data_IF_489063470302
#
_entry.id   IF_489063470302
#
_cell.length_a   1.000
_cell.length_b   1.000
_cell.length_c   1.000
_cell.angle_alpha   90.00
_cell.angle_beta   90.00
_cell.angle_gamma   90.00
#
_symmetry.space_group_name_H-M   'P 1'
#
loop_
_entity.id
_entity.type
_entity.pdbx_description
1 polymer ?
#
# COMPACT_ATOMS: atom_id res chain seq x y z
N UNK A 1 -10.45 -32.96 7.28
CA UNK A 1 -11.32 -32.09 8.30
C UNK A 1 -9.98 -30.67 8.35
N UNK A 2 -8.92 -30.80 8.59
CA UNK A 2 -8.16 -29.32 8.63
C UNK A 2 -8.35 -28.42 7.53
N UNK A 3 -8.27 -29.42 6.10
CA UNK A 3 -8.60 -28.07 4.86
C UNK A 3 -10.21 -27.30 5.05
N UNK A 4 -11.10 -27.86 5.33
CA UNK A 4 -12.59 -27.49 5.41
C UNK A 4 -12.22 -26.11 6.85
N UNK A 5 -11.85 -26.70 7.86
CA UNK A 5 -11.61 -25.55 8.74
C UNK A 5 -10.69 -24.48 7.97
N UNK A 6 -9.29 -24.87 7.35
CA UNK A 6 -8.29 -23.40 6.68
C UNK A 6 -9.20 -22.78 6.08
N UNK A 7 -10.23 -23.38 5.09
CA UNK A 7 -11.01 -22.67 4.10
C UNK A 7 -12.45 -21.91 4.71
N UNK A 8 -12.39 -22.11 5.48
CA UNK A 8 -13.88 -21.41 6.67
C UNK A 8 -13.00 -19.92 7.36
N UNK A 9 -11.90 -20.40 8.23
CA UNK A 9 -11.58 -19.39 8.52
C UNK A 9 -10.88 -18.43 7.35
N UNK A 10 -10.09 -18.89 6.65
CA UNK A 10 -9.89 -17.85 5.35
C UNK A 10 -11.34 -17.05 4.66
N UNK A 11 -12.19 -17.67 4.75
CA UNK A 11 -13.29 -16.76 4.25
C UNK A 11 -13.71 -15.72 5.13
N UNK A 12 -13.79 -16.15 6.66
CA UNK A 12 -13.67 -15.02 7.55
C UNK A 12 -13.05 -14.31 7.69
N UNK A 13 -11.53 -14.57 7.69
CA UNK A 13 -10.47 -13.41 7.82
C UNK A 13 -10.45 -12.01 6.28
N UNK A 14 -10.92 -12.95 5.25
CA UNK A 14 -11.14 -11.85 4.33
C UNK A 14 -11.81 -10.81 4.16
N UNK A 15 -13.02 -10.85 4.60
CA UNK A 15 -13.86 -9.83 5.03
C UNK A 15 -13.53 -8.69 5.96
N UNK A 16 -12.67 -8.94 7.16
CA UNK A 16 -11.82 -8.48 8.15
C UNK A 16 -10.97 -7.75 7.58
N UNK A 17 -10.41 -7.87 7.13
CA UNK A 17 -8.75 -7.64 6.64
C UNK A 17 -9.20 -6.34 5.96
N UNK A 18 -10.08 -7.06 4.87
CA UNK A 18 -10.50 -5.56 3.89
C UNK A 18 -11.24 -4.38 4.50
N UNK A 19 -11.55 -4.93 5.61
CA UNK A 19 -12.33 -3.99 6.75
C UNK A 19 -11.36 -2.70 7.37
N UNK A 20 -10.33 -4.07 8.25
CA UNK A 20 -9.50 -3.27 9.25
C UNK A 20 -8.31 -2.20 8.63
N UNK A 21 -7.63 -3.17 7.27
CA UNK A 21 -7.12 -2.83 6.63
C UNK A 21 -6.64 -1.28 6.17
N UNK A 22 -7.58 -0.45 5.90
CA UNK A 22 -7.72 0.99 5.54
C UNK A 22 -7.79 1.83 6.67
N UNK A 23 -8.03 1.17 8.15
CA UNK A 23 -8.04 2.01 9.14
C UNK A 23 -6.35 2.26 9.58
N UNK A 24 -5.64 0.90 9.53
CA UNK A 24 -3.98 0.87 9.64
C UNK A 24 -3.81 1.74 8.60
N UNK A 25 -3.91 2.30 7.58
CA UNK A 25 -3.21 2.92 6.42
C UNK A 25 -3.21 4.40 6.95
N UNK A 26 -5.03 4.34 7.39
CA UNK A 26 -5.63 5.98 7.42
C UNK A 26 -4.87 6.46 8.91
N UNK A 27 -4.69 5.34 9.70
CA UNK A 27 -3.75 5.93 11.20
C UNK A 27 -2.61 6.78 11.09
N UNK A 28 -1.70 5.92 9.76
CA UNK A 28 -0.41 7.04 9.14
C UNK A 28 -0.72 8.89 9.53
N UNK A 29 -1.86 8.90 8.30
CA UNK A 29 -1.98 9.99 7.74
C UNK A 29 -2.59 10.78 9.33
N UNK A 30 -3.42 10.56 9.70
CA UNK A 30 -3.72 11.01 10.83
C UNK A 30 -2.65 11.40 11.88
N UNK A 31 -1.53 10.54 12.28
CA UNK A 31 -0.47 10.59 13.11
C UNK A 31 0.11 11.80 12.35
N UNK A 32 0.29 11.81 11.03
CA UNK A 32 1.18 12.52 10.38
C UNK A 32 0.05 13.91 10.57
N UNK A 33 -0.71 14.52 10.51
CA UNK A 33 -1.29 15.58 11.00
C UNK A 33 -1.12 15.93 12.41
N UNK A 34 -1.30 15.11 12.70
CA UNK A 34 -1.11 15.26 14.45
C UNK A 34 0.38 15.68 14.87
N UNK A 35 1.52 15.14 14.39
CA UNK A 35 2.61 15.48 14.53
C UNK A 35 3.35 16.89 13.92
N UNK A 36 2.55 17.57 12.79
CA UNK A 36 2.80 18.34 11.73
C UNK A 36 1.65 19.46 13.33
N UNK A 37 0.50 18.99 13.41
CA UNK A 37 0.41 20.20 14.23
C UNK A 37 0.64 20.37 15.82
N UNK A 38 1.48 19.86 16.61
CA UNK A 38 2.37 19.87 17.24
C UNK A 38 3.70 20.13 17.44
N UNK A 39 4.39 19.51 16.38
CA UNK A 39 5.92 20.38 16.00
C UNK A 39 5.51 21.35 14.50
N UNK A 40 4.79 21.98 14.52
CA UNK A 40 4.53 23.12 13.49
C UNK A 40 5.80 23.98 12.99
N UNK A 41 5.88 24.17 14.37
CA UNK A 41 7.68 25.38 14.16
C UNK A 41 8.67 24.81 13.21
N UNK A 42 8.54 23.47 13.96
CA UNK A 42 9.84 22.26 13.65
C UNK A 42 9.72 22.28 12.08
N UNK A 43 8.36 21.41 11.88
CA UNK A 43 8.32 20.90 10.74
C UNK A 43 8.20 22.39 9.35
N UNK A 44 7.60 23.40 9.97
CA UNK A 44 7.51 24.26 8.69
C UNK A 44 8.95 25.07 8.52
N UNK A 45 9.73 24.58 9.80
CA UNK A 45 11.51 25.09 9.50
C UNK A 45 11.96 24.46 8.78
N UNK A 46 11.90 23.11 8.87
CA UNK A 46 12.16 21.96 8.41
C UNK A 46 11.86 22.01 6.43
N UNK A 47 10.59 21.92 6.36
CA UNK A 47 10.22 22.11 5.02
C UNK A 47 10.90 23.30 4.40
N UNK A 48 11.07 24.93 4.76
CA UNK A 48 11.63 26.12 4.52
C UNK A 48 13.01 26.21 3.96
N UNK A 49 14.25 25.30 5.13
CA UNK A 49 14.86 25.21 4.68
C UNK A 49 15.46 24.26 3.53
N UNK A 50 14.47 23.34 3.33
CA UNK A 50 14.61 22.22 2.53
C UNK A 50 14.00 22.50 0.93
N UNK A 51 13.01 23.79 1.06
CA UNK A 51 12.55 24.29 -0.22
C UNK A 51 14.13 25.62 -0.41
N UNK A 52 14.51 25.74 0.12
CA UNK A 52 15.31 26.97 0.15
C UNK A 52 14.70 28.33 -0.16
N UNK A 53 13.49 28.46 0.73
CA UNK A 53 12.74 29.59 0.48
C UNK A 53 12.96 30.24 1.66
N UNK A 54 12.05 31.70 1.99
CA UNK A 54 12.24 31.81 3.52
C UNK A 54 11.27 30.85 4.88
N UNK A 55 11.26 31.19 6.14
CA UNK A 55 10.88 30.53 6.66
C UNK A 55 9.18 31.11 7.13
N UNK A 56 8.81 32.42 6.35
CA UNK A 56 7.08 32.03 6.21
C UNK A 56 5.99 31.10 5.40
N UNK A 57 7.43 30.85 4.03
CA UNK A 57 6.76 30.10 3.13
C UNK A 57 6.63 28.78 3.41
N UNK A 58 7.36 27.86 4.28
CA UNK A 58 7.39 26.82 4.83
C UNK A 58 6.32 26.95 6.02
N UNK A 59 6.03 27.64 6.82
CA UNK A 59 4.16 27.46 7.69
C UNK A 59 3.52 27.49 6.97
N UNK A 60 3.21 28.50 5.71
CA UNK A 60 2.20 28.56 5.15
C UNK A 60 1.76 27.56 4.24
N UNK A 61 2.67 26.36 3.98
CA UNK A 61 2.78 25.50 3.02
C UNK A 61 2.46 24.30 3.72
N UNK A 62 3.28 24.12 5.43
CA UNK A 62 3.15 23.43 6.25
C UNK A 62 1.38 23.59 6.42
N UNK A 63 0.42 24.58 6.83
CA UNK A 63 -0.65 24.87 6.94
C UNK A 63 -1.33 24.22 5.94
N UNK A 64 -1.13 24.47 4.54
CA UNK A 64 -2.22 24.33 3.69
C UNK A 64 -2.16 22.71 3.55
N UNK A 65 -0.75 21.99 4.07
CA UNK A 65 -0.90 20.72 4.04
C UNK A 65 -1.49 19.56 4.70
N UNK A 66 -1.62 20.29 5.93
CA UNK A 66 -2.39 19.70 6.90
C UNK A 66 -3.76 19.81 6.93
N UNK A 67 -3.57 21.16 6.23
CA UNK A 67 -5.59 21.26 6.32
C UNK A 67 -6.04 20.37 5.08
N UNK A 68 -5.14 20.37 3.72
CA UNK A 68 -5.38 19.38 2.62
C UNK A 68 -5.65 17.53 2.95
N UNK A 69 -4.73 16.89 3.98
CA UNK A 69 -4.32 15.59 4.51
C UNK A 69 -5.61 15.71 5.67
N UNK A 70 -5.86 16.63 6.38
CA UNK A 70 -6.88 16.61 6.90
C UNK A 70 -8.81 16.54 6.11
N UNK A 71 -8.99 17.32 5.13
CA UNK A 71 -10.15 16.92 4.59
C UNK A 71 -10.22 15.99 3.46
N UNK A 72 -8.95 15.02 3.61
CA UNK A 72 -8.68 14.07 2.81
C UNK A 72 -9.09 12.75 3.54
N UNK A 73 -8.69 12.88 5.22
CA UNK A 73 -8.83 11.95 5.85
C UNK A 73 -10.65 12.05 5.67
N UNK A 74 -10.92 13.14 6.17
CA UNK A 74 -12.39 13.51 6.36
C UNK A 74 -13.38 12.63 5.18
N UNK A 75 -12.82 13.12 4.30
CA UNK A 75 -13.37 12.24 2.54
C UNK A 75 -13.39 11.22 2.57
N UNK A 76 -12.11 10.66 2.97
CA UNK A 76 -12.03 9.25 2.75
C UNK A 76 -12.76 8.52 3.94
N UNK A 77 -12.98 8.60 4.92
CA UNK A 77 -14.02 8.21 6.70
C UNK A 77 -15.14 8.38 6.62
N UNK A 78 -15.77 9.97 6.36
CA UNK A 78 -16.77 10.14 6.49
C UNK A 78 -17.90 10.56 5.24
N UNK A 79 -17.16 10.41 4.28
CA UNK A 79 -18.15 10.60 2.88
C UNK A 79 -18.12 8.96 2.13
N UNK A 80 -19.32 8.84 1.38
CA UNK A 80 -19.10 7.53 0.29
C UNK A 80 -18.12 7.66 -1.07
N UNK A 81 -17.46 8.80 -0.82
CA UNK A 81 -16.55 9.38 -1.85
C UNK A 81 -15.39 8.68 -1.75
N UNK A 82 -14.72 8.08 -1.26
CA UNK A 82 -13.78 7.97 -0.91
C UNK A 82 -12.62 7.75 -1.92
N UNK A 83 -12.44 7.94 -3.29
CA UNK A 83 -11.94 7.88 -4.50
C UNK A 83 -11.55 9.37 -4.68
N UNK A 84 -12.12 10.43 -4.19
CA UNK A 84 -12.25 11.46 -4.24
C UNK A 84 -10.64 12.21 -3.20
N UNK A 85 -10.75 11.72 -1.96
CA UNK A 85 -10.49 11.74 -1.04
C UNK A 85 -8.79 10.77 -1.19
N UNK A 86 -8.70 10.32 -1.76
CA UNK A 86 -7.23 9.37 -2.17
C UNK A 86 -6.58 10.04 -3.35
N UNK A 87 -7.48 10.29 -4.23
CA UNK A 87 -7.14 11.13 -5.38
C UNK A 87 -6.62 12.73 -4.44
N UNK A 88 -7.17 13.29 -3.66
CA UNK A 88 -6.83 14.61 -2.80
C UNK A 88 -5.41 14.71 -2.09
N UNK A 89 -4.84 12.98 -1.83
CA UNK A 89 -3.29 12.88 -1.28
C UNK A 89 -2.37 12.59 -1.86
N UNK A 90 -3.18 12.02 -3.24
CA UNK A 90 -2.25 11.72 -3.95
C UNK A 90 -1.75 12.72 -5.01
N UNK A 91 -2.63 13.75 -5.08
CA UNK A 91 -2.38 14.87 -5.55
C UNK A 91 -1.40 15.75 -4.87
N UNK A 92 -2.07 16.03 -3.77
CA UNK A 92 -0.87 16.70 -2.22
C UNK A 92 0.60 16.29 -2.59
N UNK A 93 0.87 15.06 -2.54
CA UNK A 93 1.73 14.11 -2.31
C UNK A 93 2.62 14.83 -3.78
N UNK A 94 1.91 14.40 -4.89
CA UNK A 94 2.82 14.75 -6.12
C UNK A 94 3.12 16.44 -6.27
N UNK A 95 2.31 16.98 -5.46
CA UNK A 95 2.43 18.35 -5.40
C UNK A 95 3.84 18.67 -4.35
N UNK A 96 3.86 17.84 -3.27
CA UNK A 96 5.01 18.03 -2.12
C UNK A 96 6.29 17.88 -2.91
N UNK A 97 5.99 17.05 -3.74
CA UNK A 97 7.83 16.74 -4.40
C UNK A 97 7.62 17.75 -5.45
N UNK A 98 6.73 18.07 -6.11
CA UNK A 98 7.50 19.29 -7.00
C UNK A 98 8.22 20.31 -6.56
N UNK A 99 7.95 20.30 -5.40
CA UNK A 99 8.20 21.83 -4.66
C UNK A 99 9.59 21.26 -4.30
N UNK A 100 9.85 19.61 -3.31
CA UNK A 100 11.51 19.31 -3.07
C UNK A 100 12.35 18.69 -4.34
N UNK A 101 12.54 19.77 -4.87
CA UNK A 101 13.94 19.47 -6.02
C UNK A 101 15.40 19.32 -5.56
N UNK A 102 15.95 18.74 -4.79
CA UNK A 102 17.19 17.73 -4.38
C UNK A 102 17.57 16.69 -4.63
N UNK A 103 18.32 16.07 -5.69
CA UNK A 103 18.48 14.88 -6.70
C UNK A 103 18.95 13.59 -5.67
N UNK A 104 19.45 14.24 -5.26
CA UNK A 104 20.40 12.88 -3.93
C UNK A 104 19.34 12.17 -2.94
N UNK A 105 18.74 13.51 -2.11
CA UNK A 105 17.73 13.40 -1.14
C UNK A 105 16.19 12.52 -2.13
N UNK A 106 16.41 13.52 -2.99
CA UNK A 106 14.94 12.57 -3.79
C UNK A 106 15.05 11.07 -4.38
N UNK A 107 15.79 10.52 -4.27
CA UNK A 107 15.88 8.95 -4.31
C UNK A 107 15.37 7.53 -3.26
N UNK A 108 15.48 8.51 -2.29
CA UNK A 108 14.98 7.90 -0.58
C UNK A 108 13.71 8.34 -0.44
N UNK A 109 13.24 9.56 -0.50
CA UNK A 109 12.00 10.28 -0.63
C UNK A 109 11.20 9.92 -1.87
N UNK A 110 11.70 9.39 -2.80
CA UNK A 110 10.96 8.33 -4.26
C UNK A 110 10.59 7.38 -3.36
N UNK A 111 11.41 6.56 -3.20
CA UNK A 111 10.75 5.19 -2.72
C UNK A 111 10.00 5.02 -1.26
N UNK A 112 10.12 6.05 -0.03
CA UNK A 112 9.49 6.02 0.64
C UNK A 112 8.04 6.40 0.57
N UNK A 113 7.80 7.75 -0.48
CA UNK A 113 6.69 8.09 -0.88
C UNK A 113 5.97 7.06 -2.00
N UNK A 114 6.96 6.20 -2.41
CA UNK A 114 6.70 5.32 -3.59
C UNK A 114 5.93 4.48 -2.83
N UNK A 115 6.34 4.09 -1.63
CA UNK A 115 5.57 3.05 -0.74
C UNK A 115 4.34 3.15 -0.09
N UNK A 116 4.01 4.77 -0.28
CA UNK A 116 2.88 5.44 0.20
C UNK A 116 1.69 5.39 -0.58
N UNK A 117 2.32 5.84 -1.62
CA UNK A 117 1.58 6.14 -2.68
C UNK A 117 0.48 4.52 -3.72
N UNK A 118 1.74 3.69 -3.14
CA UNK A 118 1.43 2.37 -3.10
C UNK A 118 0.43 1.66 -2.34
N UNK A 119 0.20 2.00 -0.98
CA UNK A 119 -0.60 1.66 0.21
C UNK A 119 -2.15 2.46 -0.48
N UNK A 120 -1.69 3.44 -0.66
CA UNK A 120 -3.31 4.29 -1.41
C UNK A 120 -3.92 3.58 -2.15
N UNK A 121 -2.99 3.34 -3.53
CA UNK A 121 -3.36 2.98 -5.02
C UNK A 121 -4.11 1.48 -4.24
N UNK A 122 -3.45 0.73 -3.42
CA UNK A 122 -4.02 -0.35 -2.98
C UNK A 122 -5.21 -0.25 -2.05
N UNK A 123 -5.57 0.79 -1.27
CA UNK A 123 -6.72 1.31 -0.16
C UNK A 123 -7.85 1.48 -1.37
N UNK A 124 -7.67 2.30 -2.64
CA UNK A 124 -8.16 2.46 -3.25
C UNK A 124 -8.95 1.55 -4.33
N UNK A 125 -8.15 0.66 -4.92
CA UNK A 125 -8.26 -1.39 -5.04
C UNK A 125 -8.98 -1.61 -4.21
N UNK A 126 -8.90 -1.81 -3.17
CA UNK A 126 -9.87 -2.67 -2.27
C UNK A 126 -11.29 -1.78 -1.88
N UNK A 127 -11.33 -0.74 -1.98
CA UNK A 127 -12.32 0.01 -1.79
C UNK A 127 -13.43 -0.10 -3.05
N UNK A 128 -12.44 -0.10 -4.40
CA UNK A 128 -13.57 -0.36 -5.45
C UNK A 128 -14.25 -1.56 -5.65
N UNK A 129 -13.31 -2.35 -4.96
CA UNK A 129 -13.78 -4.29 -4.86
C UNK A 129 -15.09 -4.47 -4.04
N UNK A 130 -15.11 -3.99 -2.75
CA UNK A 130 -16.24 -3.35 -1.98
C UNK A 130 -17.30 -3.14 -2.79
N UNK A 131 -17.07 -2.18 -3.20
CA UNK A 131 -18.46 -1.24 -3.58
C UNK A 131 -19.12 -1.66 -4.85
N UNK A 132 -18.84 -2.78 -5.64
CA UNK A 132 -20.14 -3.67 -6.39
C UNK A 132 -19.10 -4.90 -7.08
N UNK A 133 -19.57 -5.95 -6.91
CA UNK A 133 -19.22 -7.25 -7.70
C UNK A 133 -20.09 -6.56 -8.96
N UNK A 134 -21.34 -6.25 -9.11
CA UNK A 134 -22.32 -6.64 -10.04
C UNK A 134 -22.36 -5.58 -11.47
N UNK A 135 -21.37 -4.43 -11.12
CA UNK A 135 -22.17 -3.44 -12.30
C UNK A 135 -20.28 -3.23 -12.35
N UNK A 136 -19.77 -3.75 -12.69
CA UNK A 136 -18.33 -3.27 -13.92
C UNK A 136 -18.12 -3.22 -15.18
N UNK A 137 -18.67 -1.44 -15.51
CA UNK A 137 -17.83 -1.40 -16.86
C UNK A 137 -16.74 -1.62 -17.11
N UNK A 138 -16.39 -2.28 -18.88
CA UNK A 138 -15.36 -2.63 -19.08
C UNK A 138 -14.26 -2.07 -18.55
N UNK A 139 -14.17 -0.71 -18.52
CA UNK A 139 -13.40 0.57 -19.13
C UNK A 139 -13.05 0.61 -16.96
N UNK A 140 -13.67 0.61 -16.40
CA UNK A 140 -13.38 0.70 -14.54
C UNK A 140 -12.74 -0.68 -14.55
N UNK A 141 -12.71 -1.71 -15.02
CA UNK A 141 -12.02 -3.16 -14.92
C UNK A 141 -10.60 -2.90 -15.26
N UNK A 142 -10.23 -2.40 -16.31
CA UNK A 142 -9.18 -1.91 -16.71
C UNK A 142 -8.47 -1.31 -15.93
N UNK A 143 -9.09 0.00 -16.01
CA UNK A 143 -8.33 1.02 -14.44
C UNK A 143 -8.25 0.30 -13.21
N UNK A 144 -9.06 -0.36 -12.16
CA UNK A 144 -8.99 -1.10 -11.29
C UNK A 144 -7.46 -2.10 -11.64
N UNK A 145 -7.21 -2.69 -12.84
CA UNK A 145 -6.07 -3.61 -13.15
C UNK A 145 -4.87 -2.77 -13.25
N UNK A 146 -4.68 -1.76 -13.56
CA UNK A 146 -3.73 -0.62 -13.73
C UNK A 146 -3.80 -0.12 -12.35
N UNK A 147 -4.19 0.24 -11.03
CA UNK A 147 -4.31 0.47 -9.72
C UNK A 147 -3.53 -0.71 -8.83
N UNK A 148 -3.79 -1.85 -9.41
CA UNK A 148 -3.26 -3.18 -8.84
C UNK A 148 -1.77 -3.26 -9.74
N UNK A 149 -1.65 -3.17 -10.49
CA UNK A 149 -0.49 -3.08 -11.18
C UNK A 149 0.73 -2.13 -10.36
N UNK A 150 0.24 -0.40 -10.71
CA UNK A 150 0.97 0.61 -10.04
C UNK A 150 1.13 0.23 -8.54
N UNK A 151 0.26 -0.05 -7.52
CA UNK A 151 0.39 -0.18 -6.41
C UNK A 151 1.53 -1.20 -6.17
N UNK A 152 1.33 -2.54 -7.09
CA UNK A 152 2.50 -3.77 -7.01
C UNK A 152 4.04 -3.29 -6.80
N UNK A 153 4.07 -2.33 -7.91
CA UNK A 153 5.78 -1.62 -8.58
C UNK A 153 5.42 -0.48 -7.54
N UNK A 154 5.16 0.26 -6.76
CA UNK A 154 5.06 0.93 -5.64
C UNK A 154 5.48 0.11 -4.33
N UNK A 155 4.90 -1.12 -4.20
CA UNK A 155 5.27 -1.80 -2.75
C UNK A 155 6.63 -2.35 -2.94
N UNK A 156 7.07 -2.33 -4.31
CA UNK A 156 8.76 -3.04 -4.50
C UNK A 156 9.70 -2.09 -3.96
N UNK A 157 9.40 -1.18 -4.01
CA UNK A 157 10.03 -0.05 -3.44
C UNK A 157 10.70 -0.10 -2.36
N UNK A 158 9.86 -0.53 -1.07
CA UNK A 158 10.08 -1.22 0.13
C UNK A 158 11.29 -2.42 0.31
N UNK A 159 11.22 -3.19 -0.65
CA UNK A 159 12.36 -4.20 -0.94
C UNK A 159 14.19 -3.07 -1.27
N UNK A 160 13.64 -2.27 -2.44
CA UNK A 160 14.88 -1.60 -2.86
C UNK A 160 15.33 -0.73 -1.49
N UNK A 161 14.84 -0.09 -0.79
CA UNK A 161 15.09 0.68 0.59
C UNK A 161 15.77 -0.36 1.45
N UNK A 162 15.14 -1.73 1.49
CA UNK A 162 15.62 -3.02 2.67
C UNK A 162 16.92 -2.99 2.21
N UNK A 163 17.41 -3.49 0.38
CA UNK A 163 18.64 -3.78 0.00
C UNK A 163 19.75 -2.82 0.50
N UNK A 164 19.47 -1.42 0.39
CA UNK A 164 20.21 -0.22 1.21
C UNK A 164 20.85 -0.29 2.50
N UNK A 165 19.49 -0.51 2.96
CA UNK A 165 19.94 -0.41 4.30
C UNK A 165 20.72 -1.49 5.60
N UNK A 166 20.46 -2.73 4.94
CA UNK A 166 21.21 -3.68 5.40
C UNK A 166 22.14 -4.28 4.59
N UNK A 167 23.01 -4.68 5.30
CA UNK A 167 24.55 -4.89 5.06
C UNK A 167 24.38 -6.26 5.30
N UNK A 168 23.39 -6.91 5.54
CA UNK A 168 23.51 -8.48 5.36
C UNK A 168 23.48 -9.02 4.41
N UNK A 169 24.06 -10.06 4.30
CA UNK A 169 24.00 -10.72 2.62
C UNK A 169 22.83 -11.71 2.23
N UNK A 170 22.75 -12.27 3.67
CA UNK A 170 21.13 -13.18 3.74
C UNK A 170 20.19 -12.59 3.89
N UNK A 171 19.56 -11.76 4.73
CA UNK A 171 18.47 -10.84 4.32
C UNK A 171 18.21 -9.68 3.25
N UNK A 172 19.18 -9.49 2.57
CA UNK A 172 19.38 -8.90 0.91
C UNK A 172 18.97 -9.83 -0.04
N UNK A 173 19.67 -11.37 -0.43
CA UNK A 173 18.88 -12.16 -1.05
C UNK A 173 17.75 -12.51 -0.87
N UNK A 174 17.30 -12.57 0.57
CA UNK A 174 15.55 -12.90 0.51
C UNK A 174 14.87 -11.34 0.46
N UNK A 175 15.56 -10.65 0.86
CA UNK A 175 14.64 -9.36 -0.11
C UNK A 175 14.39 -9.11 -1.36
N UNK A 176 15.58 -9.73 -2.38
CA UNK A 176 16.27 -9.79 -3.85
C UNK A 176 14.74 -10.69 -4.27
N UNK A 177 14.96 -11.54 -4.13
CA UNK A 177 13.99 -13.09 -4.16
C UNK A 177 12.02 -12.47 -3.88
N UNK A 178 12.43 -11.64 -2.87
CA UNK A 178 10.53 -11.42 -2.61
C UNK A 178 10.14 -10.29 -3.44
N UNK A 179 11.21 -9.62 -4.06
CA UNK A 179 11.11 -8.44 -4.80
C UNK A 179 10.49 -9.38 -6.47
N UNK A 180 11.34 -9.88 -6.56
CA UNK A 180 10.82 -10.67 -7.63
C UNK A 180 9.69 -11.16 -7.89
N UNK A 181 9.39 -12.13 -7.33
CA UNK A 181 8.15 -12.60 -6.71
C UNK A 181 6.65 -11.51 -6.27
N UNK A 182 6.71 -10.76 -6.35
CA UNK A 182 5.81 -9.51 -6.06
C UNK A 182 5.88 -8.79 -7.24
N UNK A 183 6.85 -8.81 -8.01
CA UNK A 183 6.66 -7.63 -9.07
C UNK A 183 6.27 -8.53 -10.00
N UNK A 184 6.66 -9.72 -10.45
CA UNK A 184 6.31 -10.09 -11.45
C UNK A 184 4.77 -11.05 -10.71
N UNK A 185 4.63 -11.16 -9.76
CA UNK A 185 3.27 -11.42 -8.89
C UNK A 185 3.24 -13.10 -9.37
N UNK A 186 4.23 -13.47 -8.74
CA UNK A 186 4.33 -15.29 -8.72
C UNK A 186 3.74 -15.40 -6.95
N UNK A 187 2.84 -16.13 -7.17
CA UNK A 187 1.81 -17.04 -5.58
C UNK A 187 1.87 -14.94 -5.19
N UNK A 188 0.96 -14.76 -5.18
CA UNK A 188 1.09 -12.91 -4.62
C UNK A 188 0.39 -13.30 -3.33
N UNK A 189 -0.16 -13.94 -3.08
CA UNK A 189 -0.60 -13.89 -1.39
C UNK A 189 0.12 -14.56 -0.54
N UNK A 190 1.09 -15.46 -0.99
CA UNK A 190 2.28 -16.09 0.05
C UNK A 190 3.11 -15.09 -0.25
N UNK A 191 3.65 -14.70 -1.36
CA UNK A 191 4.43 -13.35 -1.18
C UNK A 191 4.68 -12.19 -0.29
N UNK A 192 3.19 -11.98 -0.44
CA UNK A 192 2.80 -10.74 0.25
C UNK A 192 3.03 -11.26 1.91
N UNK A 193 2.48 -12.59 2.46
CA UNK A 193 2.18 -13.07 3.88
C UNK A 193 3.72 -13.00 4.45
N UNK A 194 4.73 -13.91 3.20
CA UNK A 194 6.21 -14.14 3.73
C UNK A 194 6.74 -12.81 3.70
N UNK A 195 6.69 -11.39 2.92
CA UNK A 195 6.44 -10.07 3.14
C UNK A 195 6.40 -9.42 4.44
N UNK A 196 5.23 -9.45 4.91
CA UNK A 196 4.08 -8.85 5.84
C UNK A 196 5.70 -10.00 7.15
N UNK A 197 5.54 -10.66 7.16
CA UNK A 197 6.83 -11.60 8.17
C UNK A 197 8.40 -10.96 8.41
N UNK A 198 8.99 -10.70 7.11
CA UNK A 198 10.26 -10.27 6.83
C UNK A 198 10.12 -8.82 7.29
N UNK A 199 9.11 -8.17 7.18
CA UNK A 199 8.64 -6.35 7.64
C UNK A 199 8.63 -6.23 9.47
N UNK A 200 7.63 -7.77 10.02
CA UNK A 200 7.65 -7.81 11.17
C UNK A 200 8.89 -8.15 11.77
N UNK A 201 10.04 -9.00 10.99
CA UNK A 201 11.66 -9.46 12.09
C UNK A 201 12.11 -8.17 11.74
N UNK A 202 12.09 -7.56 10.23
CA UNK A 202 13.26 -6.33 10.01
C UNK A 202 12.78 -5.02 11.45
N UNK A 203 11.44 -4.86 11.22
CA UNK A 203 11.30 -3.61 11.94
C UNK A 203 11.48 -3.79 13.02
N UNK A 204 10.69 -4.85 13.64
CA UNK A 204 10.43 -5.09 15.58
C UNK A 204 12.06 -5.34 15.76
N UNK A 205 12.89 -6.74 15.21
CA UNK A 205 13.52 -6.97 15.51
C UNK A 205 15.27 -6.69 15.36
N UNK A 206 14.91 -6.23 14.65
CA UNK A 206 16.59 -5.19 14.14
C UNK A 206 16.60 -3.79 14.50
N UNK A 207 15.56 -3.20 14.26
CA UNK A 207 15.91 -1.61 14.40
C UNK A 207 14.93 -1.12 15.54
N UNK A 208 13.61 -1.53 15.92
CA UNK A 208 12.38 -0.30 16.44
C UNK A 208 12.52 -1.06 17.89
N UNK A 209 12.91 -2.26 18.43
CA UNK A 209 12.43 -2.74 19.86
C UNK A 209 13.37 -1.46 20.58
N UNK A 210 14.54 -1.12 20.20
CA UNK A 210 15.09 -0.12 21.03
C UNK A 210 14.38 1.43 21.48
N UNK A 211 13.41 1.44 20.22
CA UNK A 211 13.03 2.81 19.28
C UNK A 211 11.38 3.12 20.47
N UNK A 212 11.04 1.77 20.79
CA UNK A 212 9.78 2.25 21.51
C UNK A 212 9.76 2.32 23.34
N UNK A 213 11.47 2.22 23.73
CA UNK A 213 11.77 2.73 25.32
C UNK A 213 13.01 3.30 25.07
N UNK A 214 13.18 3.78 24.25
CA UNK A 214 14.87 4.98 24.03
C UNK A 214 14.26 6.44 23.62
N UNK A 215 13.77 6.51 23.29
CA UNK A 215 13.17 8.13 22.99
C UNK A 215 12.68 9.16 23.84
N UNK A 216 12.84 9.92 24.07
CA UNK A 216 12.70 10.81 24.38
C UNK A 216 11.69 12.17 23.83
N UNK A 217 11.57 11.70 22.44
CA UNK A 217 9.75 11.93 21.97
C UNK A 217 8.83 10.91 21.59
N UNK A 218 7.56 10.83 22.36
CA UNK A 218 6.65 9.53 22.37
C UNK A 218 6.00 10.17 20.55
N UNK A 219 5.69 11.05 20.33
CA UNK A 219 4.91 11.32 19.21
C UNK A 219 5.89 10.76 17.86
N UNK A 220 6.79 11.07 17.23
CA UNK A 220 7.67 10.36 16.74
C UNK A 220 7.70 8.77 16.63
N UNK A 221 8.07 7.91 18.06
CA UNK A 221 7.86 6.72 18.15
C UNK A 221 6.59 6.00 17.67
N UNK A 222 5.25 6.70 18.32
CA UNK A 222 3.79 6.83 17.52
C UNK A 222 4.16 6.91 15.83
N UNK A 223 4.58 7.41 15.58
CA UNK A 223 4.72 8.45 13.89
C UNK A 223 5.17 6.60 13.01
N UNK A 224 6.42 6.24 13.80
CA UNK A 224 7.17 5.08 13.46
C UNK A 224 5.94 4.17 13.40
N UNK A 225 5.11 3.86 14.24
CA UNK A 225 4.78 3.04 14.55
C UNK A 225 3.23 2.55 13.49
N UNK A 226 2.58 3.91 13.32
CA UNK A 226 1.88 4.14 12.21
C UNK A 226 1.58 3.52 11.01
N UNK A 227 3.11 4.38 10.38
CA UNK A 227 3.93 3.82 9.49
C UNK A 227 4.30 2.40 9.35
N UNK A 228 4.89 1.96 9.91
CA UNK A 228 4.53 0.19 9.85
C UNK A 228 3.75 -0.56 9.71
N UNK A 229 2.52 -0.01 10.59
CA UNK A 229 1.07 -0.21 10.25
C UNK A 229 0.58 -0.01 9.01
N UNK A 230 1.11 0.85 8.24
CA UNK A 230 0.73 1.79 6.84
C UNK A 230 1.39 0.43 5.43
N UNK A 231 2.71 0.11 5.77
CA UNK A 231 3.40 -0.62 5.55
C UNK A 231 2.54 -2.25 5.30
N UNK A 232 2.39 -2.31 6.41
CA UNK A 232 1.76 -3.94 6.46
C UNK A 232 0.52 -4.05 6.11
N UNK A 233 -0.42 -2.74 6.10
CA UNK A 233 -1.60 -2.43 6.08
C UNK A 233 -1.58 -2.35 3.89
N UNK A 234 -0.87 -2.18 3.47
CA UNK A 234 -0.41 -2.05 1.78
C UNK A 234 -0.11 -3.56 1.33
N UNK A 235 0.19 -4.27 2.14
CA UNK A 235 0.88 -5.77 1.83
C UNK A 235 -0.17 -6.59 1.47
N UNK A 236 -0.88 -6.79 3.28
CA UNK A 236 -1.77 -7.32 3.63
C UNK A 236 -3.13 -7.29 2.36
N UNK A 237 -3.33 -5.95 1.92
CA UNK A 237 -4.38 -5.58 1.38
C UNK A 237 -4.16 -6.06 -0.48
N UNK A 238 -2.62 -6.21 -0.92
CA UNK A 238 -2.54 -7.15 -2.18
C UNK A 238 -2.52 -8.09 -1.96
N UNK A 239 -2.39 -9.02 -0.79
CA UNK A 239 -2.64 -10.49 -0.53
C UNK A 239 -4.09 -10.74 -0.65
N UNK A 240 -4.87 -9.44 -0.33
CA UNK A 240 -6.82 -9.89 -0.70
C UNK A 240 -7.00 -9.55 -1.90
N UNK A 241 -6.27 -8.49 -2.50
CA UNK A 241 -6.84 -7.94 -3.65
C UNK A 241 -6.24 -8.80 -4.87
N UNK A 242 -4.77 -9.43 -4.62
CA UNK A 242 -4.50 -10.59 -5.45
C UNK A 242 -3.32 -9.95 -6.25
N UNK A 243 -2.65 -10.73 -7.29
CA UNK A 243 -2.07 -9.87 -8.62
C UNK A 243 -2.31 -9.72 -9.95
N UNK A 244 -3.79 -9.36 -10.00
CA UNK A 244 -4.36 -9.16 -11.21
C UNK A 244 -4.23 -9.50 -12.55
N UNK A 245 -4.74 -8.95 -13.29
CA UNK A 245 -4.30 -9.77 -14.70
C UNK A 245 -3.24 -9.55 -15.51
N UNK A 246 -2.13 -8.86 -15.02
CA UNK A 246 -0.77 -8.80 -15.82
C UNK A 246 -0.06 -9.64 -14.79
N UNK A 247 -0.31 -10.45 -13.74
CA UNK A 247 0.66 -11.20 -13.11
C UNK A 247 0.59 -12.28 -13.62
N UNK A 248 1.91 -13.28 -13.16
CA UNK A 248 1.44 -14.67 -13.55
C UNK A 248 0.50 -15.76 -13.26
N UNK A 249 0.27 -15.51 -12.20
CA UNK A 249 -1.02 -15.92 -11.34
C UNK A 249 -2.17 -15.54 -11.97
N UNK A 250 -2.61 -14.14 -12.49
CA UNK A 250 -3.98 -13.98 -12.96
C UNK A 250 -3.71 -14.50 -14.79
N UNK A 251 -2.56 -14.89 -15.52
CA UNK A 251 -2.20 -15.24 -16.61
C UNK A 251 -2.70 -17.16 -16.79
N UNK A 252 -2.10 -17.75 -15.33
CA UNK A 252 -2.54 -19.55 -15.22
C UNK A 252 -4.09 -19.22 -14.68
N UNK A 253 -4.63 -18.47 -14.15
CA UNK A 253 -5.78 -18.34 -13.58
C UNK A 253 -6.77 -17.95 -15.23
N UNK A 254 -6.75 -17.19 -15.64
CA UNK A 254 -7.30 -16.83 -17.04
C UNK A 254 -7.33 -18.57 -18.18
N UNK A 255 -5.82 -18.88 -18.22
CA UNK A 255 -5.85 -19.91 -19.23
C UNK A 255 -6.83 -21.24 -18.32
N UNK A 256 -6.69 -21.40 -17.19
CA UNK A 256 -7.57 -22.43 -16.53
C UNK A 256 -9.58 -22.16 -16.99
N UNK A 257 -10.04 -20.67 -17.06
CA UNK A 257 -11.35 -20.64 -17.22
C UNK A 257 -11.25 -20.67 -19.16
N UNK A 258 -10.52 -20.52 -19.87
CA UNK A 258 -10.14 -20.64 -21.09
C UNK A 258 -10.34 -21.94 -21.36
N UNK A 259 -9.48 -23.33 -20.41
CA UNK A 259 -10.20 -24.60 -20.51
C UNK A 259 -11.02 -24.96 -19.97
N UNK A 260 -11.74 -24.53 -18.71
CA UNK A 260 -12.93 -25.03 -18.54
C UNK A 260 -14.08 -24.83 -19.13
N UNK A 261 -13.91 -23.28 -20.30
CA UNK A 261 -14.87 -22.77 -21.41
C UNK A 261 -14.98 -24.01 -22.34
N UNK A 262 -13.38 -24.13 -22.89
CA UNK A 262 -13.41 -25.40 -24.19
C UNK A 262 -14.03 -26.42 -23.78
N UNK A 263 -13.76 -26.89 -21.97
CA UNK A 263 -14.23 -28.06 -21.85
C UNK A 263 -15.52 -28.48 -21.91
N UNK A 264 -16.66 -27.01 -21.27
CA UNK A 264 -17.81 -27.42 -21.43
C UNK A 264 -18.45 -27.11 -22.46
N UNK A 265 -17.81 -26.65 -24.21
CA UNK A 265 -18.25 -26.73 -25.04
C UNK A 265 -18.61 -28.26 -25.79
N UNK A 266 -17.48 -29.04 -24.98
CA UNK A 266 -17.18 -30.53 -25.60
C UNK A 266 -18.31 -31.58 -24.80
N UNK A 267 -18.69 -31.17 -23.54
CA UNK A 267 -20.00 -31.51 -23.22
C UNK A 267 -21.09 -31.36 -23.45
N UNK A 268 -21.24 -30.19 -24.04
CA UNK A 268 -22.79 -29.68 -24.74
C UNK A 268 -22.93 -30.19 -25.98
N UNK A 269 -21.50 -30.94 -26.62
CA UNK A 269 -21.84 -31.27 -27.95
C UNK A 269 -22.05 -32.80 -27.60
N UNK A 270 -22.00 -33.49 -26.79
CA UNK A 270 -22.16 -34.62 -26.52
C UNK A 270 -23.69 -35.04 -26.42
N UNK A 271 -24.76 -34.30 -25.65
CA UNK A 271 -25.66 -34.28 -25.42
C UNK A 271 -26.74 -34.56 -26.83
N UNK A 272 -26.65 -34.72 -27.29
CA UNK A 272 -27.59 -34.96 -28.52
C UNK A 272 -29.00 -35.31 -28.17
N UNK A 273 -29.97 -34.27 -28.18
CA UNK A 273 -31.55 -34.37 -28.08
C UNK A 273 -32.02 -35.78 -27.83
N UNK A 274 -32.79 -36.15 -27.02
CA UNK A 274 -33.35 -37.24 -27.02
C UNK A 274 -34.67 -37.05 -27.90
#
# INVERSE_FOLDING_TARGET
MVTKVIKGFKREIRPCILKVMPYCVMSYYFMEVLYSLVNGHLVGRERAIVMDVTDVFGYIYTCFDVLLTIVAIFLILATRKEASGVTLLLIGRVIHRLFFSIWTVFFYFLFNDSLDVGSLLMLMAAKIKLRDEKEWSHTERSKYQLLLLGGRLCLCSLFIMWMDENVETMFSIVSMVLLLFISVGFHCKLSAYLTVVALLYHDVFSNHWSMLWGWNDRLLSMQYFSLLFCKIGGVLMLSELGGGKWSIDGFRNRNGEKWDKKGNYRIVKGQAPA
#
